data_IF_611993952488
#
_entry.id   IF_611993952488
#
_cell.length_a   1.000
_cell.length_b   1.000
_cell.length_c   1.000
_cell.angle_alpha   90.00
_cell.angle_beta   90.00
_cell.angle_gamma   90.00
#
_symmetry.space_group_name_H-M   'P 1'
#
loop_
_entity.id
_entity.type
_entity.pdbx_description
1 polymer ?
#
# COMPACT_ATOMS: atom_id res chain seq x y z
N UNK A 1 -5.46 -17.01 -3.23
CA UNK A 1 -5.06 -15.98 -2.60
C UNK A 1 -6.06 -15.03 -1.73
N UNK A 2 -6.85 -14.74 -0.34
CA UNK A 2 -7.97 -13.53 -0.64
C UNK A 2 -6.89 -12.07 -0.31
N UNK A 3 -7.79 -10.87 -0.96
CA UNK A 3 -6.76 -10.13 -0.31
C UNK A 3 -7.73 -8.69 -0.65
N UNK A 4 -7.59 -7.64 -0.19
CA UNK A 4 -8.04 -6.44 -0.41
C UNK A 4 -7.23 -4.93 -0.54
N UNK A 5 -7.36 -4.27 -1.13
CA UNK A 5 -6.82 -2.47 -0.87
C UNK A 5 -7.58 -1.57 -0.87
N UNK A 6 -6.66 -1.06 -0.44
CA UNK A 6 -7.84 0.46 0.32
C UNK A 6 -6.98 1.55 0.33
N UNK A 7 -7.05 2.21 -0.21
CA UNK A 7 -6.34 4.09 0.01
C UNK A 7 -6.79 3.87 1.09
N UNK A 8 -5.80 4.89 1.87
CA UNK A 8 -6.24 5.32 3.34
C UNK A 8 -6.57 6.62 3.53
N UNK A 9 -8.12 6.75 4.37
CA UNK A 9 -8.89 8.05 4.64
C UNK A 9 -8.07 8.53 5.55
N UNK A 10 -8.42 9.69 6.31
CA UNK A 10 -8.02 10.48 6.93
C UNK A 10 -8.02 10.08 8.16
N UNK A 11 -8.98 9.24 8.10
CA UNK A 11 -10.07 8.39 9.70
C UNK A 11 -9.11 7.22 10.11
N UNK A 12 -8.75 6.56 8.33
CA UNK A 12 -8.11 5.31 8.66
C UNK A 12 -6.75 5.87 9.14
N UNK A 13 -6.14 6.59 8.84
CA UNK A 13 -4.45 6.90 9.46
C UNK A 13 -4.39 7.29 10.37
N UNK A 14 -5.60 8.36 10.94
CA UNK A 14 -5.75 9.17 12.61
C UNK A 14 -6.22 8.35 13.70
N UNK A 15 -7.17 7.21 13.08
CA UNK A 15 -8.21 6.75 14.31
C UNK A 15 -8.25 5.14 13.87
N UNK A 16 -8.93 4.52 12.97
CA UNK A 16 -8.86 3.13 12.70
C UNK A 16 -8.94 2.73 11.40
N UNK A 17 -8.75 1.56 10.72
CA UNK A 17 -8.70 1.91 9.29
C UNK A 17 -10.19 0.46 8.94
N UNK A 18 -11.14 0.64 8.57
CA UNK A 18 -12.07 0.30 8.53
C UNK A 18 -11.93 -0.96 6.98
N UNK A 19 -12.28 -2.43 7.44
CA UNK A 19 -12.25 -3.42 7.04
C UNK A 19 -13.06 -3.55 5.64
N UNK A 20 -12.73 -3.79 4.67
CA UNK A 20 -14.28 -4.44 3.63
C UNK A 20 -14.85 -5.03 4.17
N UNK A 21 -16.35 -4.89 4.03
CA UNK A 21 -16.93 -6.12 4.42
C UNK A 21 -16.86 -7.33 3.91
N UNK A 22 -16.95 -7.32 2.72
CA UNK A 22 -16.75 -8.58 2.09
C UNK A 22 -15.22 -9.35 2.10
N UNK A 23 -13.82 -8.50 2.63
CA UNK A 23 -13.47 -9.82 2.89
C UNK A 23 -13.28 -10.21 4.29
N UNK A 24 -14.25 -9.87 5.54
CA UNK A 24 -14.72 -10.58 6.61
C UNK A 24 -15.00 -11.77 6.60
N UNK A 25 -15.20 -12.48 5.56
CA UNK A 25 -15.48 -14.16 5.80
C UNK A 25 -14.05 -14.62 5.70
N UNK A 26 -12.77 -13.85 4.98
CA UNK A 26 -11.50 -14.67 5.45
C UNK A 26 -10.42 -14.45 6.62
N UNK A 27 -11.61 -13.51 7.90
CA UNK A 27 -11.20 -13.21 9.12
C UNK A 27 -11.48 -14.63 9.73
N UNK A 28 -10.57 -14.62 11.09
CA UNK A 28 -10.57 -15.49 12.06
C UNK A 28 -12.17 -15.39 12.72
N UNK A 29 -13.43 -16.54 13.31
CA UNK A 29 -14.61 -16.37 13.44
C UNK A 29 -14.64 -15.02 14.53
N UNK A 30 -15.73 -14.22 14.26
CA UNK A 30 -15.99 -13.11 15.44
C UNK A 30 -17.89 -13.39 16.13
N UNK A 31 -16.62 -13.49 17.54
CA UNK A 31 -17.73 -14.16 18.49
C UNK A 31 -18.70 -13.55 19.41
N UNK A 32 -17.87 -11.84 18.89
CA UNK A 32 -18.93 -10.73 19.72
C UNK A 32 -17.97 -10.32 20.82
N UNK A 33 -17.74 -8.95 20.94
CA UNK A 33 -17.72 -7.89 22.46
C UNK A 33 -15.90 -8.24 22.69
N UNK A 34 -15.18 -9.02 21.62
CA UNK A 34 -13.92 -8.80 22.13
C UNK A 34 -12.98 -8.49 20.54
N UNK A 35 -12.00 -7.65 20.95
CA UNK A 35 -10.66 -7.78 19.64
C UNK A 35 -10.27 -9.19 19.47
N UNK A 36 -10.22 -9.40 18.26
CA UNK A 36 -9.39 -10.92 17.47
C UNK A 36 -8.23 -10.48 17.58
N UNK A 37 -7.07 -10.79 17.66
CA UNK A 37 -5.54 -10.72 17.53
C UNK A 37 -4.92 -11.67 16.04
N UNK A 38 -4.90 -11.04 15.46
CA UNK A 38 -3.42 -12.19 14.45
C UNK A 38 -2.31 -11.53 14.09
N UNK A 39 -1.27 -12.52 14.60
CA UNK A 39 -0.17 -12.33 13.47
C UNK A 39 0.23 -12.21 12.27
N UNK A 40 0.54 -10.53 11.75
CA UNK A 40 0.71 -10.12 10.58
C UNK A 40 2.17 -9.83 10.47
N UNK A 41 2.25 -10.36 9.37
CA UNK A 41 4.01 -10.03 8.45
C UNK A 41 3.66 -8.60 7.31
N UNK A 42 4.88 -8.12 8.16
CA UNK A 42 5.45 -6.80 6.63
C UNK A 42 5.95 -7.31 5.44
N UNK A 43 6.08 -6.85 4.30
CA UNK A 43 7.08 -7.01 3.34
C UNK A 43 8.68 -6.81 3.56
N UNK A 44 8.78 -6.23 4.81
CA UNK A 44 10.15 -6.46 5.14
C UNK A 44 10.30 -7.31 6.12
N UNK A 45 9.24 -8.48 6.36
CA UNK A 45 9.05 -9.92 7.19
C UNK A 45 9.33 -9.22 8.83
N UNK A 46 9.06 -8.21 9.03
CA UNK A 46 8.56 -7.94 10.88
C UNK A 46 7.01 -8.48 11.10
N UNK A 47 7.28 -9.10 12.25
CA UNK A 47 5.99 -9.57 12.82
C UNK A 47 5.25 -8.50 13.56
N UNK A 48 4.10 -8.00 13.42
CA UNK A 48 3.18 -7.46 14.24
C UNK A 48 2.05 -8.40 14.91
N UNK A 49 2.41 -8.50 15.85
CA UNK A 49 1.54 -9.94 16.58
C UNK A 49 0.93 -9.66 17.46
N UNK A 50 0.21 -8.12 17.87
CA UNK A 50 -1.26 -7.28 18.44
C UNK A 50 -1.47 -6.76 17.37
N UNK A 51 -1.82 -7.22 15.82
CA UNK A 51 -2.60 -6.83 15.07
C UNK A 51 -4.28 -7.00 14.98
N UNK A 52 -5.03 -6.22 15.69
CA UNK A 52 -6.38 -6.88 16.23
C UNK A 52 -7.22 -6.56 14.99
N UNK A 53 -8.44 -6.89 15.29
CA UNK A 53 -9.78 -6.78 14.25
C UNK A 53 -10.97 -6.51 15.27
N UNK A 54 -11.51 -5.54 15.03
CA UNK A 54 -12.81 -5.47 15.67
C UNK A 54 -14.18 -5.17 15.30
N UNK A 55 -15.24 -5.87 15.62
CA UNK A 55 -16.89 -5.32 14.67
C UNK A 55 -17.18 -4.30 15.55
N UNK A 56 -17.70 -3.38 15.17
CA UNK A 56 -18.53 -2.08 15.79
C UNK A 56 -19.66 -2.94 15.41
N UNK A 57 -20.30 -2.63 15.93
CA UNK A 57 -22.15 -2.92 16.45
C UNK A 57 -22.54 -1.77 15.73
N UNK A 58 -23.61 -1.15 14.92
CA UNK A 58 -24.11 -0.13 14.87
C UNK A 58 -25.25 -0.72 13.83
N UNK A 59 -25.93 -0.59 14.60
CA UNK A 59 -27.58 -1.47 13.79
C UNK A 59 -27.64 -2.54 13.70
N UNK A 60 -28.93 -3.34 13.34
CA UNK A 60 -28.91 -4.87 13.14
C UNK A 60 -28.57 -5.49 11.95
N UNK A 61 -28.20 -4.30 11.02
CA UNK A 61 -28.14 -4.86 9.43
C UNK A 61 -26.45 -4.29 9.18
N UNK A 62 -25.79 -3.84 9.82
CA UNK A 62 -24.22 -3.18 9.43
C UNK A 62 -23.23 -3.62 10.82
N UNK A 63 -22.07 -4.70 10.29
CA UNK A 63 -20.98 -5.21 10.55
C UNK A 63 -20.08 -4.26 9.81
N UNK A 64 -19.07 -3.37 10.88
CA UNK A 64 -18.43 -2.72 10.65
C UNK A 64 -17.06 -2.98 11.04
N UNK A 65 -16.10 -4.07 10.61
CA UNK A 65 -15.38 -4.22 10.75
C UNK A 65 -14.15 -3.38 10.76
N UNK A 66 -12.92 -3.12 11.95
CA UNK A 66 -11.94 -2.35 12.42
C UNK A 66 -10.77 -2.60 12.46
N UNK A 67 -9.42 -2.86 12.22
CA UNK A 67 -8.37 -2.77 12.48
C UNK A 67 -8.27 -1.93 13.76
N UNK A 68 -7.75 -2.60 14.36
CA UNK A 68 -6.88 -2.16 16.10
C UNK A 68 -5.78 -2.62 17.08
N UNK A 69 -5.53 -2.44 17.45
CA UNK A 69 -4.27 -2.67 18.15
C UNK A 69 -2.69 -2.19 17.25
N UNK A 70 -1.86 -3.17 16.91
CA UNK A 70 -1.03 -2.67 16.15
C UNK A 70 -1.02 -1.54 14.92
N UNK A 71 -2.49 -1.62 14.64
CA UNK A 71 -2.86 -1.03 13.37
C UNK A 71 -1.82 0.83 13.57
N UNK A 72 -2.18 1.21 14.25
CA UNK A 72 -1.33 2.72 14.85
C UNK A 72 0.05 2.57 14.74
N UNK A 73 1.04 1.59 15.36
CA UNK A 73 2.16 0.89 15.53
C UNK A 73 2.66 0.98 14.61
N UNK A 74 2.04 0.39 13.25
CA UNK A 74 2.01 0.04 11.88
C UNK A 74 1.95 1.36 10.95
N UNK A 75 1.00 2.17 11.01
CA UNK A 75 0.60 3.60 10.53
C UNK A 75 1.78 4.32 10.79
N UNK A 76 2.41 4.58 11.77
CA UNK A 76 3.69 5.47 12.53
C UNK A 76 4.71 5.31 12.40
N UNK A 77 5.27 3.82 12.31
CA UNK A 77 6.57 3.20 11.71
C UNK A 77 6.52 3.48 10.10
N UNK A 78 5.51 3.27 9.46
CA UNK A 78 6.02 3.23 7.72
C UNK A 78 5.31 4.45 8.07
N UNK A 79 5.26 5.60 8.18
CA UNK A 79 5.13 6.51 8.07
C UNK A 79 3.68 6.97 7.00
N UNK A 80 2.52 6.76 7.21
CA UNK A 80 1.43 6.20 6.26
C UNK A 80 0.74 7.32 6.67
N UNK A 81 0.12 8.54 5.00
CA UNK A 81 -0.70 9.37 5.03
C UNK A 81 -1.68 8.95 4.17
N UNK A 82 -2.65 10.02 4.44
CA UNK A 82 -4.13 10.17 4.01
C UNK A 82 -4.20 9.75 2.09
N UNK A 83 -4.41 9.21 1.88
CA UNK A 83 -3.74 8.39 -0.03
C UNK A 83 -2.84 7.65 -0.19
N UNK A 84 -2.16 7.00 0.89
CA UNK A 84 -1.53 5.96 0.69
C UNK A 84 -2.31 4.68 0.58
N UNK A 85 -1.71 3.55 -0.22
CA UNK A 85 -2.56 2.58 -0.53
C UNK A 85 -2.39 1.29 0.69
N UNK A 86 -2.73 0.74 1.18
CA UNK A 86 -2.53 -0.93 1.69
C UNK A 86 -3.36 -1.50 0.88
N UNK A 87 -2.58 -3.08 1.26
CA UNK A 87 -2.62 -4.52 0.27
C UNK A 87 -2.82 -5.10 1.70
N UNK A 88 -3.37 -5.82 1.90
CA UNK A 88 -3.87 -6.49 2.99
C UNK A 88 -3.81 -8.26 1.91
N UNK A 89 -3.76 -9.03 2.84
CA UNK A 89 -3.77 -10.10 2.20
C UNK A 89 -3.71 -11.83 3.07
N UNK A 90 -4.51 -12.64 2.55
CA UNK A 90 -5.01 -13.80 3.48
C UNK A 90 -3.53 -15.14 2.46
N UNK A 91 -2.62 -15.80 3.09
CA UNK A 91 -1.96 -16.76 2.57
C UNK A 91 -2.25 -18.13 3.03
N UNK A 92 -2.44 -19.23 2.19
CA UNK A 92 -2.67 -20.60 2.74
C UNK A 92 -1.21 -20.66 3.37
N UNK A 93 -0.65 -21.06 4.57
CA UNK A 93 0.38 -21.69 5.14
C UNK A 93 0.42 -23.35 5.08
N UNK A 94 1.22 -23.73 4.46
CA UNK A 94 1.25 -24.99 3.64
C UNK A 94 2.30 -26.25 4.93
N UNK A 95 2.52 -25.52 5.69
CA UNK A 95 3.31 -26.33 7.01
C UNK A 95 2.21 -26.72 8.18
N UNK A 96 1.22 -25.44 8.26
CA UNK A 96 0.19 -25.73 9.53
C UNK A 96 -1.09 -25.84 9.14
N UNK A 97 -1.19 -25.63 8.00
CA UNK A 97 -2.50 -25.37 7.52
C UNK A 97 -3.45 -24.37 7.82
N UNK A 98 -3.19 -23.47 9.35
CA UNK A 98 -3.46 -21.86 9.45
C UNK A 98 -3.22 -20.95 8.49
N UNK A 99 -3.90 -19.90 8.09
CA UNK A 99 -3.97 -18.60 7.36
C UNK A 99 -2.87 -17.87 7.77
N UNK A 100 -1.39 -17.52 7.20
CA UNK A 100 -0.72 -16.37 7.38
C UNK A 100 -1.48 -15.31 6.68
N UNK A 101 -1.30 -14.26 7.64
CA UNK A 101 -1.82 -12.90 6.86
C UNK A 101 -0.68 -12.21 6.87
N UNK A 102 -0.92 -10.73 5.76
CA UNK A 102 0.58 -10.16 5.16
C UNK A 102 -0.33 -8.62 4.93
N UNK A 103 0.53 -7.65 5.00
CA UNK A 103 0.18 -6.11 4.93
C UNK A 103 1.59 -5.34 3.90
N UNK A 104 0.98 -5.01 3.21
CA UNK A 104 2.00 -4.02 2.55
C UNK A 104 1.37 -2.69 2.40
N UNK A 105 2.46 -1.38 2.42
CA UNK A 105 2.04 -0.13 2.16
C UNK A 105 2.39 0.69 0.83
N UNK A 106 1.57 1.18 -0.13
CA UNK A 106 2.46 1.63 -1.74
C UNK A 106 1.65 2.91 -1.18
N UNK A 107 3.19 3.72 -1.55
CA UNK A 107 2.91 4.84 -0.98
C UNK A 107 2.70 5.88 -2.00
N UNK A 108 1.69 6.80 -2.43
CA UNK A 108 1.35 7.77 -3.07
C UNK A 108 2.58 8.81 -3.57
N UNK A 109 3.28 8.41 -4.60
CA UNK A 109 4.30 8.94 -4.90
C UNK A 109 3.68 10.45 -5.83
N UNK A 110 3.69 11.44 -5.15
CA UNK A 110 3.64 12.50 -5.86
C UNK A 110 5.24 13.65 -6.27
N UNK A 111 4.97 13.31 -7.83
CA UNK A 111 6.42 13.96 -8.08
C UNK A 111 5.43 15.39 -8.65
N UNK A 112 6.49 16.42 -7.26
CA UNK A 112 5.96 17.00 -6.92
C UNK A 112 5.52 18.27 -8.29
N UNK A 113 4.73 18.82 -8.35
CA UNK A 113 4.28 20.08 -9.31
C UNK A 113 6.18 20.90 -10.12
N UNK A 114 6.02 20.63 -10.99
CA UNK A 114 6.86 20.57 -11.89
C UNK A 114 6.49 22.18 -12.50
N UNK A 115 5.97 23.20 -11.56
CA UNK A 115 5.06 24.61 -12.19
C UNK A 115 6.54 25.04 -13.27
N UNK A 116 6.34 24.15 -14.21
CA UNK A 116 6.71 24.85 -15.20
C UNK A 116 5.44 26.42 -16.10
N UNK A 117 6.21 27.66 -15.47
CA UNK A 117 5.53 28.68 -16.04
C UNK A 117 5.39 28.53 -17.70
N UNK A 118 4.16 28.01 -17.85
CA UNK A 118 4.01 28.07 -19.58
C UNK A 118 3.69 29.47 -20.56
N UNK A 119 4.58 30.59 -20.37
CA UNK A 119 5.01 31.65 -20.69
C UNK A 119 6.31 31.79 -20.91
N UNK A 120 6.86 30.87 -21.45
CA UNK A 120 8.26 31.26 -22.22
C UNK A 120 8.62 29.85 -22.81
N UNK A 121 8.96 30.10 -24.43
CA UNK A 121 8.81 28.82 -24.75
C UNK A 121 10.13 27.89 -24.91
N UNK A 122 9.67 26.31 -25.53
CA UNK A 122 10.64 25.05 -25.80
C UNK A 122 11.72 24.53 -24.59
N UNK A 123 10.77 23.62 -24.22
CA UNK A 123 12.22 22.64 -23.27
C UNK A 123 12.56 22.17 -24.16
N UNK A 124 13.97 22.40 -24.70
CA UNK A 124 14.62 21.29 -25.94
C UNK A 124 14.64 20.03 -25.41
N UNK A 125 14.42 19.06 -26.27
CA UNK A 125 14.63 17.99 -26.46
C UNK A 125 15.42 16.60 -25.16
N UNK A 126 17.18 18.02 -24.93
CA UNK A 126 18.36 17.51 -24.32
C UNK A 126 17.37 17.70 -22.90
N UNK A 127 16.61 18.57 -22.33
CA UNK A 127 16.31 18.60 -21.10
C UNK A 127 15.28 17.65 -20.39
N UNK A 128 14.46 17.03 -21.50
CA UNK A 128 13.78 15.69 -21.35
C UNK A 128 14.55 14.60 -21.36
N UNK A 129 15.23 14.16 -21.64
CA UNK A 129 16.79 13.45 -21.59
C UNK A 129 17.21 13.37 -20.28
N UNK A 130 17.50 14.31 -20.16
CA UNK A 130 18.53 14.53 -18.67
C UNK A 130 17.44 14.44 -17.16
N UNK A 131 16.15 15.05 -17.14
CA UNK A 131 15.19 14.66 -16.39
C UNK A 131 14.80 12.89 -16.70
N UNK A 132 14.80 12.44 -17.51
CA UNK A 132 14.71 10.57 -17.63
C UNK A 132 15.98 10.22 -17.10
N UNK A 133 17.03 10.79 -17.54
CA UNK A 133 18.34 10.42 -16.56
C UNK A 133 18.53 10.42 -15.42
N UNK A 134 17.92 11.86 -14.55
CA UNK A 134 17.71 11.89 -13.69
C UNK A 134 17.16 11.35 -13.01
N UNK A 135 15.50 10.93 -13.01
CA UNK A 135 14.57 9.74 -12.60
C UNK A 135 15.45 8.07 -12.75
N UNK A 136 16.37 7.94 -13.83
CA UNK A 136 16.56 6.66 -13.66
C UNK A 136 17.71 6.79 -12.69
N UNK A 137 18.51 7.74 -12.55
CA UNK A 137 19.46 7.44 -11.67
C UNK A 137 19.15 7.46 -10.19
N UNK A 138 18.04 8.24 -9.60
CA UNK A 138 17.49 7.92 -8.76
C UNK A 138 16.60 7.00 -8.20
N UNK A 139 16.14 6.12 -9.37
CA UNK A 139 15.61 4.53 -8.98
C UNK A 139 16.29 3.94 -9.44
N UNK A 140 17.35 3.92 -10.04
CA UNK A 140 18.77 2.69 -9.69
C UNK A 140 19.39 3.16 -8.58
N UNK A 141 19.63 4.45 -7.82
CA UNK A 141 19.82 4.31 -6.41
C UNK A 141 18.93 3.89 -5.15
N UNK A 142 17.55 3.48 -5.33
CA UNK A 142 16.46 3.30 -4.70
C UNK A 142 16.97 1.59 -4.41
N UNK A 143 17.19 1.05 -5.95
CA UNK A 143 17.68 -0.60 -5.99
C UNK A 143 18.85 -0.61 -5.69
N UNK A 144 20.01 0.28 -5.78
CA UNK A 144 21.40 -0.01 -5.02
C UNK A 144 21.46 -0.17 -3.43
N UNK A 145 19.99 0.98 -3.19
CA UNK A 145 19.81 0.67 -1.29
C UNK A 145 19.35 -0.55 -1.09
N UNK A 146 18.60 -1.32 -2.11
CA UNK A 146 17.88 -2.63 -1.48
C UNK A 146 18.93 -3.38 -1.73
N UNK A 147 19.38 -3.34 -2.40
CA UNK A 147 20.67 -4.74 -2.47
C UNK A 147 21.90 -4.49 -1.34
N UNK A 148 22.29 -3.55 -1.52
CA UNK A 148 23.07 -3.09 -0.30
C UNK A 148 22.76 -3.38 1.33
N UNK A 149 21.23 -3.87 1.37
CA UNK A 149 20.72 -3.83 3.08
C UNK A 149 20.15 -5.35 2.85
N UNK A 150 20.29 -6.06 2.01
CA UNK A 150 19.96 -7.82 1.44
C UNK A 150 18.62 -7.80 1.08
N UNK A 151 17.86 -6.77 1.27
CA UNK A 151 16.14 -7.41 0.64
C UNK A 151 16.86 -7.28 -1.12
N UNK A 152 16.30 -8.96 -1.04
CA UNK A 152 16.24 -9.48 -2.80
C UNK A 152 14.67 -9.36 -2.67
N UNK A 153 14.74 -7.80 -4.05
CA UNK A 153 13.37 -7.48 -4.19
C UNK A 153 13.49 -8.48 -5.77
N UNK A 154 12.74 -9.70 -5.44
CA UNK A 154 12.31 -10.39 -6.66
C UNK A 154 12.14 -10.03 -7.61
N UNK A 155 12.40 -8.86 -8.91
CA UNK A 155 12.23 -7.81 -9.88
C UNK A 155 11.33 -8.86 -11.11
N UNK A 156 10.48 -9.36 -10.88
CA UNK A 156 9.51 -10.15 -11.93
C UNK A 156 8.19 -9.13 -11.98
N UNK A 157 8.68 -7.74 -11.53
CA UNK A 157 7.47 -7.06 -12.58
C UNK A 157 8.17 -6.49 -13.57
N UNK A 158 7.95 -6.65 -14.69
CA UNK A 158 8.69 -5.85 -15.63
C UNK A 158 7.41 -4.49 -15.55
N UNK A 159 8.01 -3.17 -15.51
CA UNK A 159 6.97 -1.79 -15.40
C UNK A 159 7.42 -1.44 -16.81
N UNK A 160 6.34 -2.32 -17.68
CA UNK A 160 5.87 -1.99 -19.23
C UNK A 160 5.69 -0.66 -18.93
N UNK A 161 6.45 0.80 -18.35
CA UNK A 161 5.86 1.78 -19.07
C UNK A 161 5.39 2.56 -20.34
N UNK A 162 4.47 1.73 -20.96
CA UNK A 162 3.88 2.23 -22.24
C UNK A 162 3.53 3.62 -22.02
N UNK A 163 4.42 4.60 -22.30
CA UNK A 163 3.58 6.11 -22.51
C UNK A 163 2.45 5.48 -23.60
N UNK A 164 1.45 5.48 -23.37
CA UNK A 164 0.26 5.58 -24.56
C UNK A 164 0.76 7.36 -25.26
N UNK A 165 1.11 6.95 -26.30
CA UNK A 165 1.09 8.63 -27.10
C UNK A 165 -0.72 8.87 -27.31
N UNK A 166 -1.93 9.36 -26.84
CA UNK A 166 -2.90 10.08 -27.43
C UNK A 166 -2.34 10.70 -28.11
N UNK A 167 -2.67 10.63 -29.66
CA UNK A 167 -2.59 11.49 -31.18
C UNK A 167 -3.74 12.49 -30.51
N UNK A 168 -3.45 13.61 -31.07
CA UNK A 168 -4.13 15.20 -31.71
C UNK A 168 -5.49 14.86 -32.01
N UNK A 169 -6.55 15.21 -31.43
CA UNK A 169 -7.96 15.50 -31.95
C UNK A 169 -7.68 16.40 -33.42
N UNK A 170 -7.89 16.23 -34.60
CA UNK A 170 -7.96 16.96 -36.10
C UNK A 170 -9.13 17.70 -35.32
N UNK A 171 -8.88 18.71 -36.02
CA UNK A 171 -10.06 20.10 -36.17
C UNK A 171 -11.67 19.41 -36.52
#
# INVERSE_FOLDING_TARGET
MAHFEKYLTEVDVKKQMAIPTDFMRHLPYYEGGRTIFLPVYDVSGNLWENFGYYIRREGKDYARPVFQGDWRKYVRANNLKPGDKIIFRVEENDANGAPRYTIAAQRRIFLFEYRFTASEWLIPKSAIKDLSHMISQEVAAIDLYSTSVGLLATTDCFFDFQLTKESPMKM
#
